data_IF_246573448793
#
_entry.id   IF_246573448793
#
_cell.length_a   1.000
_cell.length_b   1.000
_cell.length_c   1.000
_cell.angle_alpha   90.00
_cell.angle_beta   90.00
_cell.angle_gamma   90.00
#
_symmetry.space_group_name_H-M   'P 1'
#
loop_
_entity.id
_entity.type
_entity.pdbx_description
1 polymer ?
2 non-polymer ?
3 water ?
#
# COMPACT_ATOMS: atom_id res chain seq x y z
N UNK A 7 -15.85 -17.62 -10.81
CA UNK A 7 -15.80 -16.28 -10.23
C UNK A 7 -14.47 -15.56 -10.54
N UNK A 8 -13.44 -15.82 -9.73
CA UNK A 8 -12.09 -15.33 -10.00
C UNK A 8 -11.30 -16.49 -10.59
N UNK A 9 -12.01 -17.40 -11.24
CA UNK A 9 -11.41 -18.65 -11.69
C UNK A 9 -10.37 -18.41 -12.76
N UNK A 10 -10.80 -17.87 -13.90
CA UNK A 10 -9.88 -17.59 -14.98
C UNK A 10 -8.96 -16.43 -14.61
N UNK A 11 -9.44 -15.54 -13.74
CA UNK A 11 -8.68 -14.33 -13.40
C UNK A 11 -7.35 -14.69 -12.73
N UNK A 12 -7.38 -15.58 -11.75
CA UNK A 12 -6.13 -15.99 -11.09
C UNK A 12 -5.19 -16.65 -12.08
N UNK A 13 -5.77 -17.39 -13.02
CA UNK A 13 -4.98 -18.08 -14.04
C UNK A 13 -4.35 -17.08 -14.98
N UNK A 14 -5.11 -16.07 -15.39
CA UNK A 14 -4.53 -14.98 -16.16
C UNK A 14 -3.39 -14.34 -15.39
N UNK A 15 -3.61 -14.02 -14.12
CA UNK A 15 -2.53 -13.39 -13.35
C UNK A 15 -1.26 -14.25 -13.39
N UNK A 16 -1.41 -15.55 -13.17
CA UNK A 16 -0.27 -16.47 -13.25
C UNK A 16 0.48 -16.34 -14.58
N UNK A 17 -0.26 -16.29 -15.68
CA UNK A 17 0.37 -16.17 -16.99
C UNK A 17 1.25 -14.93 -17.12
N UNK A 18 0.96 -13.87 -16.37
CA UNK A 18 1.75 -12.65 -16.53
C UNK A 18 3.16 -12.79 -15.94
N UNK A 19 3.39 -13.86 -15.19
CA UNK A 19 4.68 -14.04 -14.54
C UNK A 19 5.70 -14.75 -15.44
N UNK A 20 5.32 -15.00 -16.70
CA UNK A 20 6.23 -15.67 -17.63
C UNK A 20 7.59 -14.97 -17.73
N UNK A 21 7.59 -13.65 -17.59
CA UNK A 21 8.81 -12.85 -17.66
C UNK A 21 9.33 -12.41 -16.29
N UNK A 22 8.69 -12.86 -15.21
CA UNK A 22 9.11 -12.49 -13.86
C UNK A 22 10.60 -12.83 -13.69
N UNK A 23 11.38 -11.93 -13.06
CA UNK A 23 12.82 -12.20 -12.91
C UNK A 23 13.10 -13.41 -12.02
N UNK A 24 14.16 -14.13 -12.36
CA UNK A 24 14.51 -15.41 -11.72
C UNK A 24 14.73 -15.39 -10.21
N UNK A 25 15.40 -14.37 -9.71
CA UNK A 25 15.85 -14.41 -8.32
C UNK A 25 14.89 -13.91 -7.25
N UNK A 26 13.65 -13.60 -7.61
CA UNK A 26 12.71 -13.07 -6.63
C UNK A 26 12.30 -14.14 -5.60
N UNK A 27 12.42 -13.80 -4.31
CA UNK A 27 12.28 -14.76 -3.21
C UNK A 27 10.85 -15.00 -2.77
N UNK A 28 9.88 -14.75 -3.64
CA UNK A 28 8.49 -15.10 -3.34
C UNK A 28 7.90 -15.78 -4.57
N UNK A 29 7.08 -16.80 -4.36
CA UNK A 29 6.52 -17.56 -5.47
C UNK A 29 5.50 -16.75 -6.27
N UNK A 30 5.51 -16.99 -7.58
CA UNK A 30 4.59 -16.35 -8.50
C UNK A 30 3.16 -16.81 -8.23
N UNK A 31 3.00 -18.07 -7.86
CA UNK A 31 1.68 -18.59 -7.54
C UNK A 31 1.09 -17.85 -6.34
N UNK A 32 1.90 -17.62 -5.32
CA UNK A 32 1.41 -16.91 -4.14
C UNK A 32 1.05 -15.47 -4.49
N UNK A 33 1.86 -14.84 -5.33
CA UNK A 33 1.56 -13.49 -5.76
C UNK A 33 0.22 -13.45 -6.48
N UNK A 34 0.04 -14.34 -7.46
CA UNK A 34 -1.17 -14.38 -8.26
C UNK A 34 -2.40 -14.70 -7.42
N UNK A 35 -2.24 -15.62 -6.47
CA UNK A 35 -3.31 -15.97 -5.55
C UNK A 35 -3.71 -14.78 -4.68
N UNK A 36 -2.74 -13.93 -4.35
CA UNK A 36 -3.03 -12.75 -3.54
C UNK A 36 -3.63 -11.60 -4.36
N UNK A 37 -3.89 -11.86 -5.64
CA UNK A 37 -4.55 -10.90 -6.51
C UNK A 37 -3.60 -10.10 -7.37
N UNK A 38 -2.31 -10.41 -7.29
CA UNK A 38 -1.32 -9.58 -7.99
C UNK A 38 -0.93 -10.12 -9.35
N UNK A 39 -0.86 -9.24 -10.35
CA UNK A 39 -0.26 -9.63 -11.62
C UNK A 39 1.05 -8.86 -11.81
N UNK A 40 1.86 -9.32 -12.75
CA UNK A 40 3.20 -8.77 -12.90
C UNK A 40 3.13 -7.61 -13.88
N UNK A 41 3.72 -6.47 -13.51
CA UNK A 41 3.70 -5.28 -14.34
C UNK A 41 4.68 -5.32 -15.51
N UNK A 42 5.67 -6.21 -15.43
CA UNK A 42 6.70 -6.30 -16.45
C UNK A 42 7.90 -5.45 -16.10
N UNK A 43 7.83 -4.80 -14.94
CA UNK A 43 8.92 -3.96 -14.46
C UNK A 43 9.51 -4.50 -13.15
N UNK A 44 10.82 -4.74 -13.15
CA UNK A 44 11.50 -5.25 -11.95
C UNK A 44 10.73 -6.43 -11.37
N UNK A 45 10.43 -6.38 -10.07
CA UNK A 45 9.59 -7.39 -9.44
C UNK A 45 8.28 -6.76 -8.96
N UNK A 46 7.86 -5.71 -9.64
CA UNK A 46 6.70 -4.93 -9.24
C UNK A 46 5.42 -5.57 -9.73
N UNK A 47 4.48 -5.75 -8.81
CA UNK A 47 3.23 -6.40 -9.13
C UNK A 47 2.08 -5.48 -8.71
N UNK A 48 0.89 -5.74 -9.24
CA UNK A 48 -0.23 -4.84 -9.05
C UNK A 48 -1.49 -5.67 -8.80
N UNK A 49 -2.32 -5.26 -7.85
CA UNK A 49 -3.58 -5.97 -7.61
C UNK A 49 -4.57 -5.69 -8.73
N UNK A 50 -5.15 -6.76 -9.27
CA UNK A 50 -6.13 -6.63 -10.34
C UNK A 50 -7.40 -5.93 -9.85
N UNK A 51 -7.62 -5.95 -8.54
CA UNK A 51 -8.85 -5.38 -7.98
C UNK A 51 -8.71 -3.92 -7.56
N UNK A 52 -7.67 -3.61 -6.80
CA UNK A 52 -7.53 -2.27 -6.23
C UNK A 52 -6.35 -1.48 -6.78
N UNK A 53 -5.48 -2.13 -7.55
CA UNK A 53 -4.34 -1.43 -8.12
C UNK A 53 -3.18 -1.18 -7.15
N UNK A 54 -3.23 -1.75 -5.95
CA UNK A 54 -2.08 -1.65 -5.04
C UNK A 54 -0.82 -2.18 -5.74
N UNK A 55 0.28 -1.44 -5.64
CA UNK A 55 1.53 -1.79 -6.31
C UNK A 55 2.64 -2.08 -5.31
N UNK A 56 3.31 -3.22 -5.50
CA UNK A 56 4.31 -3.73 -4.56
C UNK A 56 5.53 -4.26 -5.30
N UNK A 57 6.71 -3.92 -4.80
CA UNK A 57 7.94 -4.45 -5.37
C UNK A 57 8.97 -4.71 -4.27
N UNK A 58 10.22 -4.95 -4.67
CA UNK A 58 11.29 -5.24 -3.73
C UNK A 58 10.87 -6.31 -2.72
N UNK A 59 10.39 -7.44 -3.25
CA UNK A 59 9.94 -8.57 -2.44
C UNK A 59 11.11 -9.22 -1.70
N UNK A 60 10.90 -9.51 -0.42
CA UNK A 60 11.93 -10.09 0.44
C UNK A 60 11.56 -11.52 0.83
N UNK A 61 12.58 -12.32 1.12
CA UNK A 61 12.35 -13.68 1.59
C UNK A 61 11.37 -13.68 2.77
N UNK A 62 10.32 -14.49 2.68
CA UNK A 62 9.37 -14.62 3.77
C UNK A 62 8.21 -13.64 3.71
N UNK A 63 8.25 -12.72 2.75
CA UNK A 63 7.15 -11.76 2.58
C UNK A 63 5.85 -12.46 2.22
N UNK A 64 4.76 -12.06 2.86
CA UNK A 64 3.47 -12.62 2.52
C UNK A 64 2.67 -11.66 1.65
N UNK A 65 2.42 -12.02 0.39
CA UNK A 65 1.66 -11.11 -0.47
C UNK A 65 0.26 -10.84 0.08
N UNK A 66 -0.38 -11.85 0.67
CA UNK A 66 -1.71 -11.65 1.23
C UNK A 66 -1.69 -10.72 2.44
N UNK A 67 -0.69 -10.89 3.31
CA UNK A 67 -0.56 -10.01 4.47
C UNK A 67 -0.23 -8.59 4.08
N UNK A 68 0.73 -8.42 3.18
CA UNK A 68 1.08 -7.07 2.75
C UNK A 68 -0.17 -6.40 2.18
N UNK A 69 -0.91 -7.17 1.39
CA UNK A 69 -2.11 -6.68 0.73
C UNK A 69 -3.17 -6.23 1.74
N UNK A 70 -3.49 -7.09 2.69
CA UNK A 70 -4.46 -6.81 3.76
C UNK A 70 -4.07 -5.58 4.57
N UNK A 71 -2.78 -5.46 4.87
CA UNK A 71 -2.24 -4.40 5.71
C UNK A 71 -2.24 -3.05 5.03
N UNK A 72 -1.88 -3.04 3.75
CA UNK A 72 -1.69 -1.77 3.06
C UNK A 72 -2.97 -1.22 2.50
N UNK A 73 -3.79 -2.10 1.93
CA UNK A 73 -5.04 -1.68 1.32
C UNK A 73 -6.22 -2.60 1.66
N UNK A 74 -6.71 -2.50 2.91
CA UNK A 74 -7.76 -3.36 3.45
C UNK A 74 -9.10 -3.21 2.73
N UNK A 75 -9.31 -2.09 2.03
CA UNK A 75 -10.63 -1.82 1.43
C UNK A 75 -10.84 -2.56 0.10
N UNK A 76 -9.79 -3.21 -0.38
CA UNK A 76 -9.89 -4.04 -1.58
C UNK A 76 -10.90 -5.16 -1.37
N UNK A 77 -11.96 -5.18 -2.18
CA UNK A 77 -12.99 -6.21 -2.07
C UNK A 77 -12.41 -7.60 -2.27
N UNK A 78 -11.46 -7.74 -3.19
CA UNK A 78 -10.88 -9.05 -3.42
C UNK A 78 -10.18 -9.56 -2.16
N UNK A 79 -9.23 -8.79 -1.64
CA UNK A 79 -8.48 -9.24 -0.47
C UNK A 79 -9.42 -9.51 0.73
N UNK A 80 -10.52 -8.76 0.83
CA UNK A 80 -11.49 -8.98 1.91
C UNK A 80 -12.20 -10.31 1.75
N UNK A 81 -12.57 -10.64 0.52
CA UNK A 81 -13.30 -11.87 0.25
C UNK A 81 -12.40 -13.09 0.27
N UNK A 82 -11.14 -12.89 -0.10
CA UNK A 82 -10.18 -13.97 -0.12
C UNK A 82 -9.95 -14.48 1.30
N UNK A 83 -9.81 -13.53 2.21
CA UNK A 83 -9.46 -13.80 3.60
C UNK A 83 -10.68 -14.18 4.47
N UNK A 84 -11.88 -13.88 3.97
CA UNK A 84 -13.11 -14.16 4.72
C UNK A 84 -13.63 -15.57 4.46
N UNK B 7 -11.74 23.04 -0.18
CA UNK B 7 -10.37 22.59 -0.41
C UNK B 7 -9.99 21.59 0.69
N UNK B 8 -8.70 21.47 0.95
CA UNK B 8 -8.18 20.53 1.94
C UNK B 8 -7.76 21.26 3.22
N UNK B 9 -8.08 22.55 3.28
CA UNK B 9 -7.64 23.40 4.38
C UNK B 9 -8.00 22.84 5.75
N UNK B 10 -9.29 22.66 6.02
CA UNK B 10 -9.69 22.12 7.33
C UNK B 10 -9.34 20.64 7.46
N UNK B 11 -9.37 19.92 6.34
CA UNK B 11 -9.11 18.49 6.32
C UNK B 11 -7.73 18.17 6.89
N UNK B 12 -6.73 18.90 6.42
CA UNK B 12 -5.36 18.74 6.91
C UNK B 12 -5.24 19.06 8.40
N UNK B 13 -5.89 20.13 8.84
CA UNK B 13 -5.92 20.47 10.26
C UNK B 13 -6.57 19.35 11.05
N UNK B 14 -7.63 18.77 10.51
CA UNK B 14 -8.24 17.60 11.15
C UNK B 14 -7.25 16.44 11.23
N UNK B 15 -6.58 16.13 10.12
CA UNK B 15 -5.60 15.05 10.14
C UNK B 15 -4.50 15.36 11.15
N UNK B 16 -4.04 16.61 11.16
CA UNK B 16 -3.04 17.04 12.13
C UNK B 16 -3.50 16.75 13.56
N UNK B 17 -4.77 17.04 13.84
CA UNK B 17 -5.32 16.82 15.18
C UNK B 17 -5.25 15.37 15.66
N UNK B 18 -5.28 14.41 14.73
CA UNK B 18 -5.28 13.00 15.11
C UNK B 18 -3.94 12.54 15.69
N UNK B 19 -2.89 13.34 15.50
CA UNK B 19 -1.55 12.99 15.98
C UNK B 19 -1.29 13.35 17.44
N UNK B 20 -2.32 13.84 18.14
CA UNK B 20 -2.16 14.18 19.55
C UNK B 20 -1.50 13.04 20.33
N UNK B 21 -1.79 11.80 19.97
CA UNK B 21 -1.31 10.65 20.74
C UNK B 21 -0.28 9.83 19.98
N UNK B 22 0.43 10.48 19.07
CA UNK B 22 1.45 9.84 18.26
C UNK B 22 2.73 9.68 19.07
N UNK B 23 3.24 8.44 19.17
CA UNK B 23 4.49 8.13 19.87
C UNK B 23 5.63 9.07 19.50
N UNK B 24 6.40 9.48 20.51
CA UNK B 24 7.49 10.44 20.32
C UNK B 24 8.63 9.84 19.52
N UNK B 25 8.72 8.51 19.53
CA UNK B 25 9.83 7.80 18.92
C UNK B 25 9.85 7.77 17.41
N UNK B 26 8.76 8.20 16.78
CA UNK B 26 8.63 8.15 15.33
C UNK B 26 9.53 9.16 14.62
N UNK B 27 10.43 8.66 13.75
CA UNK B 27 11.43 9.43 13.01
C UNK B 27 10.84 10.22 11.85
N UNK B 28 9.51 10.30 11.76
CA UNK B 28 8.87 11.07 10.70
C UNK B 28 7.95 12.17 11.26
N UNK B 29 7.96 13.33 10.62
CA UNK B 29 7.22 14.49 11.12
C UNK B 29 5.70 14.38 10.95
N UNK B 30 4.98 14.43 12.07
CA UNK B 30 3.52 14.36 12.04
C UNK B 30 2.95 15.27 10.97
N UNK B 31 3.55 16.44 10.82
CA UNK B 31 3.04 17.47 9.92
C UNK B 31 3.16 17.04 8.45
N UNK B 32 4.27 16.38 8.12
CA UNK B 32 4.49 15.91 6.76
C UNK B 32 3.52 14.78 6.44
N UNK B 33 3.29 13.91 7.42
CA UNK B 33 2.29 12.86 7.28
C UNK B 33 0.90 13.43 6.98
N UNK B 34 0.47 14.43 7.75
CA UNK B 34 -0.85 15.04 7.55
C UNK B 34 -0.92 15.74 6.20
N UNK B 35 0.16 16.44 5.85
CA UNK B 35 0.23 17.10 4.56
C UNK B 35 0.15 16.09 3.41
N UNK B 36 0.71 14.91 3.63
CA UNK B 36 0.70 13.84 2.63
C UNK B 36 -0.66 13.13 2.54
N UNK B 37 -1.60 13.54 3.40
CA UNK B 37 -2.94 13.00 3.38
C UNK B 37 -3.24 12.01 4.49
N UNK B 38 -2.25 11.77 5.35
CA UNK B 38 -2.38 10.74 6.38
C UNK B 38 -2.84 11.26 7.74
N UNK B 39 -3.81 10.56 8.31
CA UNK B 39 -4.20 10.77 9.70
C UNK B 39 -3.81 9.54 10.52
N UNK B 40 -3.63 9.75 11.82
CA UNK B 40 -3.17 8.70 12.71
C UNK B 40 -4.33 7.78 13.10
N UNK B 41 -4.09 6.47 13.03
CA UNK B 41 -5.12 5.49 13.34
C UNK B 41 -5.27 5.23 14.84
N UNK B 42 -4.26 5.62 15.62
CA UNK B 42 -4.28 5.41 17.05
C UNK B 42 -3.67 4.08 17.48
N UNK B 43 -2.96 3.44 16.55
CA UNK B 43 -2.33 2.16 16.79
C UNK B 43 -0.88 2.27 16.34
N UNK B 44 0.04 1.95 17.25
CA UNK B 44 1.48 2.05 16.97
C UNK B 44 1.83 3.36 16.25
N UNK B 45 2.52 3.27 15.12
CA UNK B 45 2.72 4.46 14.29
C UNK B 45 1.98 4.33 12.96
N UNK B 46 0.85 3.63 12.98
CA UNK B 46 0.09 3.34 11.77
C UNK B 46 -0.80 4.51 11.34
N UNK B 47 -0.62 4.97 10.11
CA UNK B 47 -1.42 6.08 9.57
C UNK B 47 -2.21 5.68 8.32
N UNK B 48 -3.14 6.54 7.91
CA UNK B 48 -4.07 6.16 6.85
C UNK B 48 -4.45 7.38 6.01
N UNK B 49 -4.53 7.20 4.70
CA UNK B 49 -4.88 8.31 3.82
C UNK B 49 -6.37 8.58 3.86
N UNK B 50 -6.73 9.84 4.08
CA UNK B 50 -8.14 10.24 4.18
C UNK B 50 -8.86 10.07 2.84
N UNK B 51 -8.08 10.03 1.77
CA UNK B 51 -8.63 9.96 0.42
C UNK B 51 -8.81 8.53 -0.11
N UNK B 52 -7.79 7.68 0.01
CA UNK B 52 -7.83 6.35 -0.61
C UNK B 52 -7.74 5.21 0.41
N UNK B 53 -7.48 5.54 1.67
CA UNK B 53 -7.44 4.53 2.71
C UNK B 53 -6.17 3.68 2.76
N UNK B 54 -5.16 4.07 1.99
CA UNK B 54 -3.85 3.41 2.09
C UNK B 54 -3.33 3.55 3.51
N UNK B 55 -2.90 2.43 4.09
CA UNK B 55 -2.36 2.41 5.45
C UNK B 55 -0.87 2.11 5.46
N UNK B 56 -0.13 2.91 6.22
CA UNK B 56 1.33 2.79 6.31
C UNK B 56 1.76 2.87 7.78
N UNK B 57 2.74 2.07 8.15
CA UNK B 57 3.28 2.09 9.51
C UNK B 57 4.75 1.75 9.47
N UNK B 58 5.33 1.49 10.64
CA UNK B 58 6.75 1.21 10.77
C UNK B 58 7.57 2.23 10.00
N UNK B 59 7.49 3.48 10.42
CA UNK B 59 8.20 4.55 9.73
C UNK B 59 9.69 4.54 10.10
N UNK B 60 10.52 4.95 9.15
CA UNK B 60 11.97 4.92 9.32
C UNK B 60 12.57 6.25 8.88
N UNK B 61 13.69 6.63 9.51
CA UNK B 61 14.34 7.91 9.23
C UNK B 61 14.61 8.13 7.74
N UNK B 62 14.21 9.29 7.23
CA UNK B 62 14.41 9.59 5.82
C UNK B 62 13.20 9.24 4.98
N UNK B 63 12.36 8.35 5.49
CA UNK B 63 11.13 7.97 4.80
C UNK B 63 10.39 9.20 4.32
N UNK B 64 9.85 9.12 3.11
CA UNK B 64 9.04 10.21 2.56
C UNK B 64 7.59 9.78 2.32
N UNK B 65 6.66 10.32 3.12
CA UNK B 65 5.25 9.90 3.05
C UNK B 65 4.66 10.09 1.66
N UNK B 66 5.01 11.19 0.99
CA UNK B 66 4.48 11.45 -0.34
C UNK B 66 5.00 10.42 -1.33
N UNK B 67 6.30 10.13 -1.24
CA UNK B 67 6.93 9.20 -2.15
C UNK B 67 6.37 7.80 -1.96
N UNK B 68 6.30 7.35 -0.71
CA UNK B 68 5.74 6.04 -0.39
C UNK B 68 4.31 5.92 -0.89
N UNK B 69 3.54 6.99 -0.69
CA UNK B 69 2.14 7.02 -1.09
C UNK B 69 2.06 6.87 -2.60
N UNK B 70 2.97 7.56 -3.27
CA UNK B 70 2.99 7.66 -4.72
C UNK B 70 3.33 6.33 -5.37
N UNK B 71 4.19 5.57 -4.69
CA UNK B 71 4.66 4.30 -5.21
C UNK B 71 3.64 3.17 -5.02
N UNK B 72 2.94 3.17 -3.89
CA UNK B 72 2.06 2.05 -3.53
C UNK B 72 0.65 2.17 -4.07
N UNK B 73 0.12 3.39 -4.04
CA UNK B 73 -1.26 3.61 -4.47
C UNK B 73 -1.39 4.91 -5.27
N UNK B 74 -0.83 4.92 -6.50
CA UNK B 74 -0.80 6.12 -7.33
C UNK B 74 -2.17 6.58 -7.83
N UNK B 75 -3.19 5.74 -7.71
CA UNK B 75 -4.52 6.13 -8.19
C UNK B 75 -5.25 7.09 -7.24
N UNK B 76 -4.59 7.50 -6.16
CA UNK B 76 -5.18 8.45 -5.21
C UNK B 76 -5.23 9.88 -5.78
N UNK B 77 -6.44 10.40 -5.98
CA UNK B 77 -6.61 11.76 -6.50
C UNK B 77 -5.91 12.81 -5.65
N UNK B 78 -5.89 12.60 -4.34
CA UNK B 78 -5.24 13.56 -3.47
C UNK B 78 -3.73 13.59 -3.69
N UNK B 79 -3.09 12.43 -3.62
CA UNK B 79 -1.64 12.36 -3.76
C UNK B 79 -1.20 12.79 -5.16
N UNK B 80 -2.08 12.62 -6.13
CA UNK B 80 -1.79 13.04 -7.49
C UNK B 80 -1.69 14.56 -7.58
N UNK B 81 -2.72 15.24 -7.08
CA UNK B 81 -2.76 16.70 -7.08
C UNK B 81 -1.70 17.31 -6.17
N UNK B 82 -1.07 16.46 -5.36
CA UNK B 82 -0.02 16.91 -4.46
C UNK B 82 1.35 16.82 -5.14
N UNK B 83 1.60 15.69 -5.82
CA UNK B 83 2.88 15.45 -6.48
C UNK B 83 2.80 15.80 -7.96
X LIG C 1 -6.36 -5.33 -4.00
X LIG D 1 -4.29 8.39 -0.74
#
# INVERSE_FOLDING_TARGET
GPLGSKYDFSCELYRMSTYSTFPAGVPVSERSLARAGFYYTGVNDKVKCFCCGLMLDNWKLGDSPIQKHKQLYPSCSFIQNLVSA
GPLGSKYDFSCELYRMSTYSTFPAGVPVSERSLARAGFYYTGVNDKVKCFCCGLMLDNWKLGDSPIQKHKQLYPSCSFIQNLVSA
ZN ZN
ZN ZN
#
